data_IF_161541621608
#
_entry.id   IF_161541621608
#
_cell.length_a   1.000
_cell.length_b   1.000
_cell.length_c   1.000
_cell.angle_alpha   90.00
_cell.angle_beta   90.00
_cell.angle_gamma   90.00
#
_symmetry.space_group_name_H-M   'P 1'
#
loop_
_entity.id
_entity.type
_entity.pdbx_description
1 polymer ?
#
# COMPACT_ATOMS: atom_id res chain seq x y z
N UNK A 1 3.14 8.34 1.08
CA UNK A 1 2.56 9.04 -0.16
C UNK A 1 1.34 8.35 -0.72
N UNK A 2 2.64 7.59 -2.07
CA UNK A 2 1.96 7.19 -3.15
C UNK A 2 1.29 5.51 -2.75
N UNK A 3 1.76 4.63 -1.51
CA UNK A 3 0.85 3.70 -0.93
C UNK A 3 -0.51 4.02 -0.19
N UNK A 4 -0.75 5.23 0.37
CA UNK A 4 -1.37 5.85 0.93
C UNK A 4 -2.03 5.19 2.42
N UNK A 5 -1.30 4.30 2.79
CA UNK A 5 -1.88 3.31 3.58
C UNK A 5 -2.69 3.91 4.69
N UNK A 6 -3.37 3.72 5.84
CA UNK A 6 -4.19 4.27 6.96
C UNK A 6 -3.86 3.67 8.14
N UNK A 7 -2.93 2.68 8.32
CA UNK A 7 -2.40 2.29 9.08
C UNK A 7 -0.91 1.69 9.00
N UNK A 8 0.38 1.33 9.74
CA UNK A 8 1.61 1.38 9.32
C UNK A 8 1.73 0.20 10.81
N UNK A 9 1.88 -0.61 10.78
CA UNK A 9 2.69 -1.90 11.46
C UNK A 9 4.42 -1.27 11.68
N UNK A 10 4.58 -1.49 13.14
CA UNK A 10 6.34 -1.22 13.62
C UNK A 10 6.32 -2.24 14.91
N UNK A 11 7.77 -2.90 14.62
CA UNK A 11 7.77 -3.18 15.90
C UNK A 11 8.39 -2.58 16.97
N UNK A 12 7.48 -2.99 18.25
CA UNK A 12 7.77 -2.70 19.27
C UNK A 12 9.43 -2.70 19.80
N UNK A 13 9.44 -1.60 20.34
CA UNK A 13 11.24 -1.70 20.39
C UNK A 13 11.22 -0.90 21.94
N UNK A 14 12.19 -1.64 23.06
CA UNK A 14 12.43 -0.96 24.23
C UNK A 14 12.96 0.26 24.32
N UNK A 15 14.29 -0.02 23.22
CA UNK A 15 14.91 1.15 22.85
C UNK A 15 15.30 2.49 22.76
N UNK A 16 15.66 3.63 23.02
CA UNK A 16 15.39 4.85 22.32
C UNK A 16 16.19 4.79 21.49
N UNK A 17 16.19 4.35 20.00
CA UNK A 17 17.39 4.41 19.12
C UNK A 17 16.42 5.63 18.68
N UNK A 18 17.37 6.49 18.18
CA UNK A 18 17.02 7.60 17.33
C UNK A 18 16.49 7.53 15.46
N UNK A 19 16.93 6.87 15.55
CA UNK A 19 16.52 6.51 13.82
C UNK A 19 15.40 5.92 14.10
N UNK A 20 14.37 5.07 15.17
CA UNK A 20 12.33 4.79 15.39
C UNK A 20 12.01 5.75 15.54
N UNK A 21 12.89 6.81 16.58
CA UNK A 21 11.81 8.03 16.85
C UNK A 21 11.53 8.66 15.46
N UNK A 22 12.76 9.34 14.49
CA UNK A 22 12.03 9.62 13.33
C UNK A 22 11.44 8.81 12.55
N UNK A 23 11.57 7.58 12.25
CA UNK A 23 10.75 6.92 11.75
C UNK A 23 9.20 7.16 11.59
N UNK A 24 9.01 6.97 13.21
CA UNK A 24 7.31 7.04 13.57
C UNK A 24 7.06 8.71 13.47
N UNK A 25 7.97 9.32 13.42
CA UNK A 25 7.50 10.76 13.36
C UNK A 25 7.54 10.95 11.88
N UNK A 26 8.07 10.35 11.00
CA UNK A 26 7.69 10.54 9.81
C UNK A 26 6.53 9.92 8.99
N UNK A 27 6.18 9.09 9.60
CA UNK A 27 4.79 8.25 8.91
C UNK A 27 3.64 9.00 10.08
N UNK A 28 3.46 9.74 11.16
CA UNK A 28 2.78 9.95 11.75
C UNK A 28 2.29 12.05 11.18
N UNK A 29 3.30 12.39 10.57
CA UNK A 29 3.31 14.22 9.99
C UNK A 29 2.50 13.31 8.67
N UNK A 30 2.73 12.08 8.03
CA UNK A 30 2.17 11.70 7.04
C UNK A 30 0.36 11.67 7.69
N UNK A 31 0.24 11.53 8.56
CA UNK A 31 -1.30 11.07 8.77
C UNK A 31 -1.41 9.99 8.88
N UNK A 32 -0.71 8.60 8.62
CA UNK A 32 -0.59 7.62 9.15
C UNK A 32 -1.15 7.14 10.73
N UNK A 33 -1.66 5.78 10.84
CA UNK A 33 -1.83 5.38 12.32
C UNK A 33 -0.31 4.16 12.52
N UNK A 34 -0.03 4.39 13.20
CA UNK A 34 1.36 4.13 13.79
C UNK A 34 0.64 2.58 15.01
N UNK A 35 0.67 1.27 14.58
CA UNK A 35 0.44 0.41 15.51
C UNK A 35 1.30 -0.43 15.95
N UNK A 36 2.33 -0.54 17.11
CA UNK A 36 3.32 -1.23 17.37
C UNK A 36 2.95 -2.74 17.86
N UNK A 37 3.75 -3.65 17.33
CA UNK A 37 3.65 -4.97 17.47
C UNK A 37 4.57 -5.77 18.04
N UNK A 38 4.80 -7.01 19.13
CA UNK A 38 5.63 -7.48 19.16
C UNK A 38 6.74 -7.62 18.00
N UNK A 39 7.94 -7.71 18.43
CA UNK A 39 9.54 -8.06 17.64
C UNK A 39 8.92 -9.20 17.18
N UNK A 40 8.40 -10.54 17.77
CA UNK A 40 8.16 -11.91 17.18
C UNK A 40 7.37 -12.17 16.30
N UNK A 41 6.77 -11.49 15.64
CA UNK A 41 5.46 -11.07 14.53
C UNK A 41 6.39 -10.69 13.30
N UNK A 42 7.07 -10.13 13.37
CA UNK A 42 7.91 -9.82 12.16
C UNK A 42 9.03 -11.20 11.86
N UNK A 43 8.87 -12.27 11.92
CA UNK A 43 9.18 -13.54 11.40
C UNK A 43 9.06 -13.98 10.47
N UNK A 44 9.95 -14.50 9.50
CA UNK A 44 9.93 -14.87 8.05
C UNK A 44 9.56 -16.22 8.24
N UNK A 45 9.79 -16.87 9.53
CA UNK A 45 9.35 -18.30 9.42
C UNK A 45 8.42 -19.33 8.89
N UNK A 46 7.21 -18.53 8.74
CA UNK A 46 5.98 -18.90 8.02
C UNK A 46 5.56 -18.51 7.12
N UNK A 47 6.56 -17.65 6.56
CA UNK A 47 6.39 -16.64 5.53
C UNK A 47 5.66 -17.84 3.57
N UNK A 48 6.56 -18.37 3.65
CA UNK A 48 6.53 -19.73 2.64
C UNK A 48 5.54 -20.25 2.50
N UNK A 49 4.97 -20.64 4.08
CA UNK A 49 3.79 -21.66 3.73
C UNK A 49 2.59 -20.48 3.91
N UNK A 50 2.40 -19.41 4.27
CA UNK A 50 1.53 -18.73 4.08
C UNK A 50 1.16 -18.23 3.51
N UNK A 51 1.53 -17.63 2.50
CA UNK A 51 2.09 -17.42 0.94
C UNK A 51 1.12 -18.77 0.11
N UNK A 52 1.54 -19.96 0.19
CA UNK A 52 1.10 -20.86 -0.32
C UNK A 52 -0.44 -21.29 -0.24
N UNK A 53 -0.80 -20.28 0.60
CA UNK A 53 -2.63 -20.64 0.99
C UNK A 53 -3.42 -19.70 0.54
N UNK A 54 -2.61 -18.57 0.91
CA UNK A 54 -3.37 -17.16 0.32
C UNK A 54 -3.08 -16.56 -1.50
N UNK A 55 -1.79 -17.19 -1.91
CA UNK A 55 -1.77 -16.93 -3.37
C UNK A 55 -2.82 -17.77 -4.47
N UNK A 56 -2.88 -16.69 -5.26
CA UNK A 56 -3.69 -17.85 -6.50
C UNK A 56 -2.76 -18.60 -7.43
N UNK A 57 -3.30 -19.59 -6.94
CA UNK A 57 -2.66 -20.90 -7.81
C UNK A 57 -3.06 -20.62 -9.39
N UNK A 58 -2.01 -21.16 -10.28
CA UNK A 58 -2.50 -21.57 -12.28
C UNK A 58 -3.30 -22.11 -11.60
N UNK A 59 -4.05 -22.23 -12.93
CA UNK A 59 -5.36 -23.64 -13.24
C UNK A 59 -4.66 -25.24 -13.30
N UNK A 60 -3.61 -25.07 -13.75
CA UNK A 60 -2.82 -26.51 -13.91
C UNK A 60 -1.58 -26.52 -13.10
N UNK A 61 -1.50 -25.79 -12.00
CA UNK A 61 -0.17 -26.29 -11.40
C UNK A 61 -0.38 -27.00 -10.55
N UNK A 62 0.52 -28.32 -10.04
CA UNK A 62 0.13 -28.88 -8.73
C UNK A 62 0.88 -28.23 -7.82
N UNK A 63 0.42 -28.76 -6.62
CA UNK A 63 0.86 -27.95 -5.02
C UNK A 63 2.32 -28.20 -5.10
N UNK A 64 2.88 -29.10 -5.34
CA UNK A 64 4.68 -28.67 -5.24
C UNK A 64 5.17 -28.26 -6.64
N UNK A 65 4.68 -28.07 -7.33
CA UNK A 65 5.11 -27.10 -8.37
C UNK A 65 5.00 -25.92 -7.84
N UNK A 66 3.74 -25.46 -7.07
CA UNK A 66 3.31 -24.12 -6.59
C UNK A 66 4.05 -24.12 -5.74
N UNK A 67 4.61 -24.59 -4.64
CA UNK A 67 5.28 -24.41 -3.18
C UNK A 67 6.62 -23.98 -4.12
N UNK A 68 7.16 -24.96 -4.50
CA UNK A 68 8.45 -24.68 -4.98
C UNK A 68 8.64 -23.51 -5.81
N UNK A 69 7.49 -22.68 -6.87
CA UNK A 69 7.49 -21.55 -7.33
C UNK A 69 7.72 -20.11 -6.36
N UNK A 70 6.96 -20.64 -5.44
CA UNK A 70 6.91 -19.47 -4.09
C UNK A 70 8.25 -19.49 -3.73
N UNK A 71 8.85 -20.79 -3.27
CA UNK A 71 10.04 -20.90 -2.47
C UNK A 71 11.33 -20.04 -3.87
N UNK A 72 11.15 -20.25 -4.80
CA UNK A 72 12.10 -19.89 -5.59
C UNK A 72 11.56 -18.31 -6.13
N UNK A 73 10.66 -17.44 -6.09
CA UNK A 73 10.85 -16.32 -6.07
C UNK A 73 11.48 -15.03 -5.38
N UNK A 74 12.05 -14.31 -6.28
CA UNK A 74 12.47 -13.32 -5.75
C UNK A 74 12.59 -12.31 -4.42
N UNK A 75 11.05 -12.33 -4.47
CA UNK A 75 10.46 -12.02 -3.15
C UNK A 75 10.84 -12.25 -1.59
N UNK A 76 11.16 -13.67 -1.86
CA UNK A 76 11.59 -14.34 -1.06
C UNK A 76 13.13 -14.38 -0.45
N UNK A 77 13.97 -13.88 -0.90
CA UNK A 77 15.33 -13.30 -0.74
C UNK A 77 14.85 -11.79 -0.18
N UNK A 78 13.98 -10.95 -0.24
CA UNK A 78 13.73 -9.84 0.12
C UNK A 78 13.36 -9.87 2.22
N UNK A 79 14.75 -10.14 2.68
CA UNK A 79 14.40 -10.33 4.36
C UNK A 79 13.40 -9.72 4.82
N UNK A 80 13.75 -8.32 4.77
CA UNK A 80 12.81 -7.15 5.49
C UNK A 80 11.84 -7.03 5.15
N UNK A 81 11.42 -7.21 4.11
CA UNK A 81 9.97 -6.90 3.02
C UNK A 81 9.02 -8.03 3.50
N UNK A 82 9.48 -9.65 3.42
CA UNK A 82 8.91 -10.83 3.57
C UNK A 82 8.64 -10.85 5.64
N UNK A 83 9.65 -10.34 6.49
CA UNK A 83 9.38 -10.18 7.71
C UNK A 83 7.94 -8.99 8.03
N UNK A 84 7.97 -8.05 7.06
CA UNK A 84 6.86 -7.08 7.25
C UNK A 84 5.78 -7.46 6.81
N UNK A 85 5.56 -8.24 5.66
CA UNK A 85 5.10 -9.35 5.33
C UNK A 85 3.81 -9.75 5.96
N UNK A 86 4.82 -11.08 6.77
CA UNK A 86 4.44 -11.73 7.51
C UNK A 86 3.40 -11.47 9.06
N UNK A 87 3.97 -9.89 9.44
CA UNK A 87 3.58 -9.24 10.56
C UNK A 87 2.53 -8.54 9.96
N UNK A 88 2.20 -8.14 8.74
CA UNK A 88 1.04 -7.47 8.63
C UNK A 88 -0.10 -8.94 7.76
N UNK A 89 0.11 -9.84 7.93
CA UNK A 89 -0.56 -11.08 7.11
C UNK A 89 -1.61 -11.24 9.12
N UNK A 90 -0.84 -11.64 9.97
CA UNK A 90 -0.66 -12.04 11.30
C UNK A 90 -1.65 -11.06 11.97
N UNK A 91 -0.88 -10.17 11.66
CA UNK A 91 -2.21 -8.83 12.35
C UNK A 91 -3.59 -9.16 11.74
N UNK A 92 -3.77 -8.38 9.95
CA UNK A 92 -4.94 -8.96 9.77
C UNK A 92 -5.72 -9.89 9.55
N UNK A 93 -5.12 -11.50 9.94
CA UNK A 93 -5.35 -12.71 10.69
C UNK A 93 -5.90 -13.41 9.51
N UNK A 94 -5.38 -13.08 8.14
CA UNK A 94 -5.54 -13.38 6.69
C UNK A 94 -5.85 -15.08 6.48
N UNK A 95 -4.93 -15.75 7.75
CA UNK A 95 -5.28 -17.29 7.52
C UNK A 95 -6.33 -18.03 8.42
N UNK A 96 -6.64 -17.16 9.58
CA UNK A 96 -8.04 -17.67 10.07
C UNK A 96 -9.45 -17.57 9.33
N UNK A 97 -9.51 -16.70 8.78
CA UNK A 97 -10.75 -17.22 7.56
C UNK A 97 -10.47 -17.44 6.44
N UNK A 98 -11.48 -18.32 6.32
CA UNK A 98 -11.09 -19.32 5.08
C UNK A 98 -11.87 -18.77 3.15
N UNK A 99 -12.67 -17.90 3.36
CA UNK A 99 -12.69 -17.09 2.49
C UNK A 99 -11.43 -16.24 1.70
N UNK A 100 -10.04 -15.91 2.51
CA UNK A 100 -9.57 -15.38 1.36
C UNK A 100 -8.11 -16.80 1.40
N UNK A 101 -8.26 -17.56 1.29
CA UNK A 101 -7.39 -18.40 0.97
C UNK A 101 -7.25 -18.62 -1.02
N UNK A 102 -6.63 -18.44 -1.38
CA UNK A 102 -5.95 -18.32 -2.75
C UNK A 102 -6.69 -17.00 -3.64
N UNK A 103 -6.49 -16.04 -3.40
CA UNK A 103 -7.24 -15.05 -3.50
C UNK A 103 -6.16 -13.94 -3.71
N UNK A 104 -4.87 -13.88 -3.21
CA UNK A 104 -3.94 -12.86 -3.33
C UNK A 104 -2.90 -12.81 -4.19
N UNK A 105 -2.05 -11.83 -5.17
CA UNK A 105 -1.31 -12.24 -5.67
C UNK A 105 -0.29 -11.24 -5.41
N UNK A 106 1.12 -11.74 -5.02
CA UNK A 106 2.43 -10.84 -4.67
C UNK A 106 2.84 -10.15 -5.91
N UNK A 107 3.38 -8.99 -5.96
CA UNK A 107 3.72 -7.98 -6.53
C UNK A 107 4.58 -7.02 -6.34
N UNK A 108 5.97 -7.17 -6.44
CA UNK A 108 6.80 -5.94 -5.69
C UNK A 108 6.74 -4.57 -6.30
N UNK A 109 6.71 -3.80 -5.35
CA UNK A 109 5.86 -2.28 -5.82
C UNK A 109 7.22 -2.01 -5.74
N UNK A 110 7.52 -1.16 -7.37
CA UNK A 110 8.54 -0.22 -7.23
C UNK A 110 8.15 1.36 -7.62
N UNK A 111 8.65 1.95 -6.84
CA UNK A 111 8.39 3.38 -6.71
C UNK A 111 8.91 4.51 -7.65
N UNK A 112 9.76 3.97 -8.26
CA UNK A 112 10.92 4.41 -9.07
C UNK A 112 9.94 4.68 -10.69
N UNK A 113 8.33 3.49 -10.71
CA UNK A 113 7.68 4.08 -11.96
C UNK A 113 6.60 5.28 -12.04
N UNK A 114 6.85 6.13 -10.41
CA UNK A 114 5.47 6.67 -10.21
C UNK A 114 6.97 8.12 -9.96
N UNK A 115 5.88 9.40 -9.71
CA UNK A 115 6.37 10.66 -9.46
C UNK A 115 6.77 10.89 -7.93
N UNK A 116 7.88 10.76 -7.40
CA UNK A 116 7.89 11.02 -6.19
C UNK A 116 7.17 12.27 -5.30
N UNK A 117 6.18 12.37 -4.57
CA UNK A 117 5.66 13.35 -4.09
C UNK A 117 5.54 13.22 -2.45
N UNK A 118 5.89 14.26 -1.90
CA UNK A 118 5.85 14.02 -0.32
C UNK A 118 4.56 14.94 -0.02
N UNK A 119 4.67 14.36 1.29
CA UNK A 119 3.38 15.46 1.86
C UNK A 119 3.16 16.23 2.13
N UNK A 120 3.99 17.61 2.16
CA UNK A 120 3.75 18.92 1.81
C UNK A 120 3.72 19.48 0.29
N UNK A 121 4.44 18.94 -0.82
CA UNK A 121 3.74 18.79 -1.89
C UNK A 121 2.16 18.40 -2.52
N UNK A 122 1.76 17.06 -1.58
CA UNK A 122 0.32 16.58 -1.85
C UNK A 122 -0.84 18.21 -1.30
N UNK A 123 -0.38 18.54 -0.07
CA UNK A 123 -1.14 19.59 0.18
C UNK A 123 -0.62 20.82 -0.81
N UNK A 124 0.16 21.45 -0.87
CA UNK A 124 0.65 22.35 -1.42
C UNK A 124 -0.39 22.96 -2.90
N UNK A 125 -0.51 21.45 -3.66
CA UNK A 125 -0.78 21.21 -4.79
C UNK A 125 -2.56 21.13 -4.74
N UNK A 126 -2.92 20.72 -3.59
CA UNK A 126 -4.23 20.70 -3.28
C UNK A 126 -4.92 19.15 -3.76
N UNK A 127 -4.08 18.39 -3.97
CA UNK A 127 -4.33 17.43 -4.77
C UNK A 127 -5.72 16.56 -4.20
N UNK A 128 -5.86 16.61 -3.00
CA UNK A 128 -7.27 16.07 -2.05
C UNK A 128 -7.57 16.95 -0.89
N UNK A 129 -8.92 16.91 -0.86
CA UNK A 129 -9.58 18.16 0.24
C UNK A 129 -8.90 17.62 1.06
N UNK A 130 -8.33 18.65 2.21
CA UNK A 130 -7.65 18.46 3.56
C UNK A 130 -8.92 18.76 4.56
N UNK A 131 -9.03 17.47 5.65
CA UNK A 131 -9.67 17.54 5.85
C UNK A 131 -9.78 18.48 7.22
N UNK A 132 -8.60 19.19 7.16
CA UNK A 132 -8.20 20.07 8.56
C UNK A 132 -8.84 21.28 8.69
N UNK A 133 -8.70 21.35 7.08
CA UNK A 133 -9.37 22.93 7.04
C UNK A 133 -11.12 22.42 7.03
N UNK A 134 -11.65 23.94 7.38
CA UNK A 134 -12.67 23.97 8.04
C UNK A 134 -14.11 23.72 6.85
N UNK A 135 -15.09 22.82 6.64
CA UNK A 135 -15.61 23.15 5.93
C UNK A 135 -16.55 24.49 5.35
N UNK A 136 -16.27 25.18 4.98
CA UNK A 136 -17.06 26.19 4.44
C UNK A 136 -18.29 25.89 4.03
N UNK A 137 -18.80 26.58 4.40
CA UNK A 137 -20.44 26.49 4.05
C UNK A 137 -21.00 26.97 2.82
N UNK A 138 -20.08 26.93 1.50
CA UNK A 138 -20.67 27.33 0.37
C UNK A 138 -20.69 25.65 -0.42
N UNK A 139 -22.07 25.99 -1.46
CA UNK A 139 -21.86 24.58 -2.13
C UNK A 139 -20.88 24.18 -3.12
N UNK A 140 -19.85 25.01 -3.46
CA UNK A 140 -19.12 24.81 -4.18
C UNK A 140 -17.15 24.03 -3.84
N UNK A 141 -17.82 23.39 -2.72
CA UNK A 141 -16.67 22.77 -1.81
C UNK A 141 -15.91 21.34 -2.93
N UNK A 142 -16.99 20.70 -3.65
CA UNK A 142 -16.75 19.82 -4.82
C UNK A 142 -15.58 20.21 -5.60
N UNK A 143 -15.39 21.88 -5.74
CA UNK A 143 -14.30 22.08 -6.57
C UNK A 143 -13.00 22.60 -6.22
N UNK A 144 -13.07 22.42 -4.61
CA UNK A 144 -11.66 23.20 -4.05
C UNK A 144 -10.53 22.25 -4.38
N UNK A 145 -9.81 21.07 -4.52
CA UNK A 145 -9.06 19.94 -5.19
C UNK A 145 -8.92 19.63 -6.38
N UNK A 146 -7.84 19.54 -6.80
CA UNK A 146 -7.81 18.54 -7.93
C UNK A 146 -8.43 17.28 -7.93
N UNK A 147 -8.24 16.12 -7.28
CA UNK A 147 -9.64 15.11 -7.26
C UNK A 147 -10.86 15.66 -7.14
N UNK A 148 -11.37 16.59 -6.77
CA UNK A 148 -12.84 17.28 -6.46
C UNK A 148 -13.33 17.73 -8.02
N UNK A 149 -12.33 18.44 -8.57
CA UNK A 149 -12.46 19.20 -10.21
C UNK A 149 -12.23 18.12 -10.97
N UNK A 150 -11.52 16.78 -11.01
CA UNK A 150 -11.38 15.79 -11.82
C UNK A 150 -12.21 14.52 -11.64
N UNK A 151 -12.88 14.64 -10.77
CA UNK A 151 -13.78 13.24 -10.41
C UNK A 151 -15.38 13.79 -10.77
N UNK A 152 -15.05 13.11 -12.43
CA UNK A 152 -16.85 13.25 -12.56
C UNK A 152 -17.04 11.38 -12.71
N UNK A 153 -16.13 10.61 -12.04
CA UNK A 153 -16.50 8.53 -11.95
C UNK A 153 -18.14 8.48 -11.34
N UNK A 154 -18.88 8.14 -12.04
CA UNK A 154 -20.09 7.40 -11.36
C UNK A 154 -20.23 6.47 -10.46
N UNK A 155 -19.01 5.27 -10.49
CA UNK A 155 -19.09 4.10 -9.65
C UNK A 155 -17.81 4.68 -8.60
N UNK A 156 -17.92 3.82 -7.64
CA UNK A 156 -16.90 3.45 -6.49
C UNK A 156 -15.99 3.13 -7.07
N UNK A 157 -15.41 2.15 -7.77
CA UNK A 157 -14.54 1.84 -8.44
C UNK A 157 -13.55 2.89 -9.55
N UNK A 158 -14.14 3.49 -10.27
CA UNK A 158 -13.71 4.80 -10.84
C UNK A 158 -13.28 5.61 -9.65
N UNK A 159 -13.75 6.32 -9.26
CA UNK A 159 -13.27 6.74 -7.76
C UNK A 159 -12.51 6.73 -7.30
N UNK A 160 -12.17 5.32 -6.87
CA UNK A 160 -10.87 4.80 -6.65
C UNK A 160 -9.79 4.98 -7.24
N UNK A 161 -9.46 4.26 -8.60
CA UNK A 161 -9.04 4.15 -9.97
C UNK A 161 -8.02 5.76 -9.75
N UNK A 162 -9.05 6.79 -10.03
CA UNK A 162 -8.60 8.48 -10.19
C UNK A 162 -8.33 8.50 -8.61
N UNK A 163 -8.21 7.99 -7.80
CA UNK A 163 -7.44 8.36 -6.56
C UNK A 163 -6.10 7.58 -6.50
N UNK A 164 -6.16 6.29 -7.21
CA UNK A 164 -4.74 5.59 -7.05
C UNK A 164 -3.80 6.38 -8.26
N UNK A 165 -4.67 7.00 -9.50
CA UNK A 165 -3.44 7.44 -10.39
C UNK A 165 -3.06 9.35 -9.55
N UNK A 166 -4.02 9.85 -9.36
CA UNK A 166 -3.47 11.17 -8.45
C UNK A 166 -2.21 11.05 -7.57
N UNK A 167 -2.06 9.61 -6.92
CA UNK A 167 -1.15 9.98 -5.69
C UNK A 167 0.10 8.79 -6.82
N UNK A 168 -0.35 8.37 -8.18
CA UNK A 168 0.60 7.67 -8.77
C UNK A 168 0.93 8.40 -9.98
N UNK A 169 1.15 9.48 -10.13
CA UNK A 169 1.40 9.71 -11.36
C UNK A 169 2.86 9.16 -12.58
N UNK A 170 2.24 8.31 -13.58
CA UNK A 170 3.49 7.57 -14.21
C UNK A 170 4.64 8.47 -14.69
N UNK A 171 5.76 8.38 -14.88
CA UNK A 171 7.09 9.04 -15.18
C UNK A 171 7.27 8.69 -17.01
N UNK A 172 6.90 7.44 -17.30
CA UNK A 172 6.81 6.80 -18.75
C UNK A 172 6.33 7.40 -19.71
N UNK A 173 6.57 8.11 -20.67
CA UNK A 173 6.07 9.14 -21.54
C UNK A 173 5.14 8.25 -22.31
N UNK A 174 5.69 6.46 -22.97
CA UNK A 174 5.21 5.63 -23.66
C UNK A 174 3.62 5.63 -22.78
N UNK A 175 3.63 5.01 -21.88
CA UNK A 175 2.89 4.79 -20.96
C UNK A 175 1.71 6.17 -20.45
N UNK A 176 2.18 7.43 -20.46
CA UNK A 176 1.39 8.45 -20.09
C UNK A 176 0.57 8.34 -21.99
N UNK A 177 1.32 8.70 -23.07
CA UNK A 177 0.58 9.04 -23.97
C UNK A 177 -0.48 7.93 -24.28
N UNK A 178 -0.42 6.53 -24.60
CA UNK A 178 -1.47 5.22 -24.09
C UNK A 178 -2.72 5.79 -23.49
N UNK A 179 -2.51 6.49 -22.02
CA UNK A 179 -3.18 6.20 -21.67
C UNK A 179 -4.49 7.68 -21.95
N UNK A 180 -3.52 8.95 -22.68
CA UNK A 180 -4.25 10.23 -23.25
C UNK A 180 -4.80 9.85 -24.68
N UNK A 181 -4.31 9.20 -24.74
CA UNK A 181 -5.20 8.64 -26.41
C UNK A 181 -6.20 7.40 -26.65
N UNK A 182 -6.48 6.53 -25.61
CA UNK A 182 -7.55 5.64 -25.10
C UNK A 182 -8.72 6.54 -24.44
#
# INVERSE_FOLDING_TARGET
>A
VQLGPKECLLPSFTSTEDNYLQLKKVIEKSGVLVTERPKAEFSSKDIKQDLCRLLVKGKDEDNDKFEMKIGVMPEMQMEHAKCSLSSAIKFLQLLSDKNQANRFHLKTHQPELYMRLDTAAMIALNIFPDNRQRPDFSSNAKSSSLYGVLNNCRTAQGQRLLTQWLKQPLTDMAKISTNLFN
#
